data_IF_458236756611
#
_entry.id   IF_458236756611
#
_cell.length_a   1.000
_cell.length_b   1.000
_cell.length_c   1.000
_cell.angle_alpha   90.00
_cell.angle_beta   90.00
_cell.angle_gamma   90.00
#
_symmetry.space_group_name_H-M   'P 1'
#
loop_
_entity.id
_entity.type
_entity.pdbx_description
1 polymer ?
#
# COMPACT_ATOMS: atom_id res chain seq x y z
N UNK A 1 19.19 -70.99 55.30
CA UNK A 1 19.15 -69.90 56.06
C UNK A 1 20.19 -69.05 55.44
N UNK A 2 19.65 -67.89 55.17
CA UNK A 2 19.95 -66.65 54.20
C UNK A 2 19.89 -65.60 55.20
N UNK A 3 21.17 -65.02 55.54
CA UNK A 3 21.45 -63.42 56.30
C UNK A 3 20.97 -62.58 55.72
N UNK A 4 19.85 -61.78 56.26
CA UNK A 4 19.78 -60.44 55.79
C UNK A 4 20.80 -59.12 56.03
N UNK A 5 20.87 -59.21 54.64
CA UNK A 5 21.69 -57.62 54.76
C UNK A 5 20.62 -56.97 55.46
N UNK A 6 21.20 -56.33 56.86
CA UNK A 6 21.07 -55.20 57.09
C UNK A 6 21.39 -53.93 56.73
N UNK A 7 20.87 -53.09 55.70
CA UNK A 7 21.13 -52.02 55.11
C UNK A 7 21.52 -51.10 56.45
N UNK A 8 23.06 -50.31 56.04
CA UNK A 8 23.26 -49.62 57.06
C UNK A 8 23.07 -48.35 57.76
N UNK A 9 22.71 -48.34 59.08
CA UNK A 9 21.87 -46.83 59.62
C UNK A 9 22.57 -45.49 58.90
N UNK A 10 23.74 -46.05 58.79
CA UNK A 10 24.87 -44.32 58.06
C UNK A 10 24.49 -44.29 56.88
N UNK A 11 23.58 -45.21 56.17
CA UNK A 11 22.73 -44.45 54.62
C UNK A 11 21.53 -44.08 54.61
N UNK A 12 20.46 -44.05 56.20
CA UNK A 12 20.02 -43.01 56.14
C UNK A 12 19.90 -42.22 57.14
N UNK A 13 21.37 -41.85 57.41
CA UNK A 13 21.72 -40.23 58.21
C UNK A 13 22.00 -39.54 57.52
N UNK A 14 22.84 -39.84 56.45
CA UNK A 14 22.77 -38.79 55.39
C UNK A 14 21.94 -38.20 54.24
N UNK A 15 20.32 -38.41 54.96
CA UNK A 15 18.85 -37.60 54.13
C UNK A 15 18.49 -37.36 55.02
N UNK A 16 18.80 -36.27 56.23
CA UNK A 16 18.79 -35.09 56.84
C UNK A 16 18.35 -34.30 56.16
N UNK A 17 16.71 -34.25 55.73
CA UNK A 17 16.05 -33.30 55.00
C UNK A 17 15.85 -32.21 56.30
N UNK A 18 17.04 -31.39 56.15
CA UNK A 18 16.90 -30.43 56.31
C UNK A 18 15.59 -29.30 56.32
N UNK A 19 14.91 -29.02 56.91
CA UNK A 19 13.60 -28.61 56.78
C UNK A 19 13.90 -27.20 56.15
N UNK A 20 13.26 -27.22 54.84
CA UNK A 20 13.25 -26.13 53.85
C UNK A 20 12.97 -24.92 54.65
N UNK A 21 13.65 -23.53 54.58
CA UNK A 21 12.92 -22.41 55.33
C UNK A 21 12.03 -21.98 54.70
N UNK A 22 10.82 -22.03 55.68
CA UNK A 22 9.38 -21.14 55.42
C UNK A 22 9.27 -20.71 54.33
N UNK A 23 10.82 -19.52 54.51
CA UNK A 23 10.47 -18.35 53.55
C UNK A 23 10.97 -18.53 51.83
N UNK A 24 10.90 -19.89 51.71
CA UNK A 24 11.22 -20.31 50.19
C UNK A 24 10.39 -20.23 49.56
N UNK A 25 8.71 -20.91 50.06
CA UNK A 25 7.57 -20.95 49.42
C UNK A 25 7.39 -19.77 48.62
N UNK A 26 7.09 -18.51 49.55
CA UNK A 26 6.87 -17.19 48.67
C UNK A 26 7.62 -16.68 47.70
N UNK A 27 9.32 -17.29 47.94
CA UNK A 27 10.50 -16.46 47.13
C UNK A 27 9.66 -16.83 45.66
N UNK A 28 9.71 -18.15 45.39
CA UNK A 28 9.67 -19.18 44.57
C UNK A 28 7.87 -19.03 44.11
N UNK A 29 6.66 -18.56 44.45
CA UNK A 29 5.93 -18.22 44.18
C UNK A 29 5.52 -16.77 43.77
N UNK A 30 6.31 -15.47 43.97
CA UNK A 30 6.71 -14.46 43.71
C UNK A 30 7.64 -14.23 42.15
N UNK A 31 8.74 -15.22 42.70
CA UNK A 31 9.48 -15.02 41.08
C UNK A 31 8.25 -15.74 39.72
N UNK A 32 7.17 -16.78 40.11
CA UNK A 32 6.48 -17.36 39.28
C UNK A 32 6.02 -16.19 38.95
N UNK A 33 5.23 -15.15 39.40
CA UNK A 33 3.96 -14.29 39.20
C UNK A 33 5.15 -13.36 38.90
N UNK A 34 6.38 -12.94 38.67
CA UNK A 34 7.01 -11.73 38.00
C UNK A 34 7.18 -12.57 36.58
N UNK A 35 7.88 -13.46 36.37
CA UNK A 35 8.06 -14.13 35.23
C UNK A 35 6.71 -14.57 34.47
N UNK A 36 5.65 -14.42 34.95
CA UNK A 36 4.18 -14.72 34.46
C UNK A 36 4.31 -13.16 33.89
N UNK A 37 4.22 -12.21 34.40
CA UNK A 37 3.87 -10.77 34.09
C UNK A 37 4.92 -10.18 32.99
N UNK A 38 5.92 -10.75 32.98
CA UNK A 38 6.84 -10.85 31.74
C UNK A 38 6.79 -11.18 30.83
N UNK A 39 6.51 -12.43 31.18
CA UNK A 39 5.77 -12.97 29.39
C UNK A 39 4.85 -12.36 28.93
N UNK A 40 3.82 -12.11 29.78
CA UNK A 40 2.75 -11.54 29.79
C UNK A 40 2.54 -10.47 28.84
N UNK A 41 3.42 -9.73 29.46
CA UNK A 41 3.90 -7.97 28.33
C UNK A 41 4.28 -8.05 27.55
N UNK A 42 5.48 -9.54 27.33
CA UNK A 42 6.32 -9.46 26.50
C UNK A 42 5.30 -9.90 24.65
N UNK A 43 4.57 -11.15 25.45
CA UNK A 43 3.53 -11.51 24.21
C UNK A 43 2.83 -10.51 23.73
N UNK A 44 1.61 -10.21 24.53
CA UNK A 44 1.04 -8.81 24.50
C UNK A 44 1.84 -7.63 23.63
N UNK A 45 3.10 -7.26 23.73
CA UNK A 45 4.26 -6.04 23.29
C UNK A 45 4.24 -6.73 21.48
N UNK A 46 4.35 -8.20 21.53
CA UNK A 46 4.32 -9.07 20.33
C UNK A 46 3.74 -8.94 19.29
N UNK A 47 2.18 -8.75 19.88
CA UNK A 47 0.71 -8.84 19.02
C UNK A 47 0.35 -8.37 18.67
N UNK A 48 1.06 -6.85 19.56
CA UNK A 48 0.41 -4.90 19.19
C UNK A 48 1.46 -5.21 18.21
N UNK A 49 2.75 -5.53 18.07
CA UNK A 49 3.60 -4.94 17.31
C UNK A 49 2.83 -5.78 15.59
N UNK A 50 3.20 -7.13 15.49
CA UNK A 50 2.28 -7.79 14.31
C UNK A 50 0.87 -7.01 14.10
N UNK A 51 -0.12 -6.69 14.39
CA UNK A 51 -1.31 -6.04 14.31
C UNK A 51 -1.02 -4.75 14.17
N UNK A 52 -0.40 -3.77 14.44
CA UNK A 52 0.14 -2.49 13.94
C UNK A 52 1.09 -2.59 12.15
N UNK A 53 1.73 -3.62 12.45
CA UNK A 53 2.34 -3.71 11.13
C UNK A 53 1.83 -4.82 10.02
N UNK A 54 0.31 -5.10 10.48
CA UNK A 54 -0.91 -5.76 9.46
C UNK A 54 -1.43 -4.64 9.03
N UNK A 55 -1.52 -3.55 9.53
CA UNK A 55 -2.29 -2.61 9.99
C UNK A 55 -2.12 -1.36 9.18
N UNK A 56 -0.59 -0.98 8.94
CA UNK A 56 0.15 -0.46 8.13
C UNK A 56 -0.08 -0.48 6.85
N UNK A 57 0.37 -2.06 6.50
CA UNK A 57 0.42 -2.84 5.42
C UNK A 57 -0.87 -2.53 4.68
N UNK A 58 -1.71 -3.03 5.29
CA UNK A 58 -3.19 -3.20 4.56
C UNK A 58 -3.39 -1.54 4.34
N UNK A 59 -2.97 -0.21 5.20
CA UNK A 59 -3.31 0.68 4.83
C UNK A 59 -2.77 1.60 3.80
N UNK A 60 -1.44 0.87 3.41
CA UNK A 60 -0.59 0.97 2.47
C UNK A 60 -1.14 0.44 0.94
N UNK A 61 -1.48 -0.66 1.12
CA UNK A 61 -2.08 -1.52 -0.04
C UNK A 61 -3.67 -0.40 -0.42
N UNK A 62 -4.68 -0.03 0.96
CA UNK A 62 -5.46 0.55 0.22
C UNK A 62 -5.31 2.06 -0.55
N UNK A 63 -4.06 2.42 0.01
CA UNK A 63 -3.62 4.17 -0.68
C UNK A 63 -3.45 3.87 -1.94
N UNK A 64 -2.52 2.87 -2.47
CA UNK A 64 -2.46 2.54 -3.76
C UNK A 64 -2.97 2.00 -4.61
N UNK A 65 -4.48 1.62 -4.40
CA UNK A 65 -5.61 1.10 -4.69
C UNK A 65 -6.24 2.65 -5.24
N UNK A 66 -6.35 3.28 -4.11
CA UNK A 66 -7.32 5.03 -4.34
C UNK A 66 -6.55 5.17 -5.12
N UNK A 67 -5.31 5.75 -5.12
CA UNK A 67 -4.89 6.55 -6.14
C UNK A 67 -4.88 5.84 -7.80
N UNK A 68 -4.72 4.60 -7.52
CA UNK A 68 -4.51 3.74 -8.92
C UNK A 68 -6.10 4.47 -9.60
N UNK A 69 -7.37 4.32 -9.00
CA UNK A 69 -7.96 4.07 -9.24
C UNK A 69 -8.55 5.72 -10.07
N UNK A 70 -8.38 6.82 -8.83
CA UNK A 70 -8.33 8.03 -9.39
C UNK A 70 -7.44 8.63 -10.91
N UNK A 71 -6.20 7.84 -10.45
CA UNK A 71 -5.63 8.05 -12.03
C UNK A 71 -6.32 7.38 -13.29
N UNK A 72 -6.85 6.29 -12.68
CA UNK A 72 -7.62 5.62 -13.78
C UNK A 72 -9.02 6.27 -14.87
N UNK A 73 -9.86 7.02 -13.14
CA UNK A 73 -10.79 7.73 -13.72
C UNK A 73 -10.51 9.29 -13.84
N UNK A 74 -9.12 9.90 -13.64
CA UNK A 74 -9.36 10.98 -14.09
C UNK A 74 -8.42 10.84 -15.61
N UNK A 75 -7.41 10.04 -15.88
CA UNK A 75 -7.38 9.40 -17.74
C UNK A 75 -8.03 9.48 -18.03
N UNK A 76 -9.30 8.67 -17.70
CA UNK A 76 -10.67 8.54 -18.69
C UNK A 76 -11.02 9.87 -19.15
N UNK A 77 -11.47 10.99 -18.15
CA UNK A 77 -11.97 11.94 -18.33
C UNK A 77 -11.11 13.60 -19.38
N UNK A 78 -9.61 13.08 -19.07
CA UNK A 78 -9.05 13.80 -19.65
C UNK A 78 -9.12 13.53 -21.21
N UNK A 79 -9.23 12.16 -21.40
CA UNK A 79 -9.13 11.90 -23.09
C UNK A 79 -10.50 12.42 -23.55
N UNK A 80 -11.43 12.32 -22.73
CA UNK A 80 -12.99 12.98 -23.26
C UNK A 80 -12.93 14.41 -23.49
N UNK A 81 -11.81 15.12 -22.25
CA UNK A 81 -12.27 16.29 -22.30
C UNK A 81 -11.26 16.99 -23.26
N UNK A 82 -10.34 16.00 -23.62
CA UNK A 82 -9.60 15.90 -25.18
C UNK A 82 -10.21 16.54 -26.23
N UNK A 83 -11.17 15.17 -26.41
CA UNK A 83 -12.18 14.90 -27.43
C UNK A 83 -13.01 16.15 -28.00
N UNK A 84 -13.80 16.51 -26.55
CA UNK A 84 -14.96 17.64 -26.93
C UNK A 84 -14.06 18.58 -26.71
N UNK A 85 -12.86 19.06 -26.52
CA UNK A 85 -12.35 20.93 -26.82
C UNK A 85 -12.14 20.78 -28.23
N UNK A 86 -11.68 19.47 -28.92
CA UNK A 86 -11.46 19.74 -30.26
C UNK A 86 -12.42 19.39 -31.22
N UNK A 87 -14.09 19.09 -30.93
CA UNK A 87 -14.35 19.37 -31.66
C UNK A 87 -15.36 20.49 -31.17
N UNK A 88 -15.21 20.78 -30.70
CA UNK A 88 -15.42 22.77 -30.24
C UNK A 88 -14.64 23.57 -31.00
N UNK A 89 -13.45 23.30 -31.18
CA UNK A 89 -12.69 23.84 -32.49
C UNK A 89 -12.95 23.43 -33.92
N UNK A 90 -13.21 22.27 -33.86
CA UNK A 90 -13.96 22.31 -35.31
C UNK A 90 -14.98 22.60 -36.10
N UNK A 91 -16.15 22.59 -35.61
CA UNK A 91 -17.44 23.39 -35.49
C UNK A 91 -17.24 24.72 -36.01
N UNK A 92 -16.36 25.58 -35.64
CA UNK A 92 -16.32 26.97 -36.44
C UNK A 92 -14.92 26.60 -37.15
N UNK A 93 -15.03 26.26 -38.22
CA UNK A 93 -14.21 27.10 -39.25
C UNK A 93 -14.76 28.28 -40.00
N UNK A 94 -14.16 29.40 -39.61
CA UNK A 94 -14.29 30.85 -40.04
C UNK A 94 -14.27 31.80 -39.21
N UNK A 95 -15.06 31.45 -38.20
CA UNK A 95 -15.50 32.25 -36.55
C UNK A 95 -14.01 32.77 -35.87
N UNK A 96 -13.84 34.14 -35.71
CA UNK A 96 -12.96 34.38 -34.35
C UNK A 96 -13.10 33.71 -33.16
N UNK A 97 -11.99 33.20 -33.00
CA UNK A 97 -11.52 32.31 -31.72
C UNK A 97 -12.16 33.10 -30.04
N UNK A 98 -12.62 34.36 -30.28
CA UNK A 98 -13.44 34.91 -29.33
C UNK A 98 -14.80 34.37 -28.79
N UNK A 99 -14.93 32.99 -29.50
CA UNK A 99 -16.50 32.57 -28.70
C UNK A 99 -16.31 31.48 -27.42
N UNK A 100 -16.98 32.09 -26.33
CA UNK A 100 -16.93 31.49 -25.02
C UNK A 100 -16.71 30.24 -24.97
N UNK A 101 -17.19 29.78 -25.64
CA UNK A 101 -17.01 28.12 -25.74
C UNK A 101 -15.99 27.37 -25.95
N UNK A 102 -15.04 27.96 -26.42
CA UNK A 102 -13.64 27.44 -26.75
C UNK A 102 -12.95 27.64 -25.61
N UNK A 103 -12.78 28.61 -24.80
CA UNK A 103 -12.56 29.01 -23.56
C UNK A 103 -13.07 27.75 -22.31
N UNK A 104 -13.99 27.97 -21.93
CA UNK A 104 -14.60 26.91 -21.23
C UNK A 104 -14.20 25.09 -21.54
N UNK A 105 -14.03 25.01 -22.64
CA UNK A 105 -13.71 23.22 -22.56
C UNK A 105 -11.92 23.34 -22.94
N UNK A 106 -11.14 24.30 -23.03
CA UNK A 106 -9.99 24.18 -22.49
C UNK A 106 -9.19 24.58 -21.32
N UNK A 107 -10.29 25.74 -20.39
CA UNK A 107 -9.78 25.63 -18.96
C UNK A 107 -10.18 24.04 -18.66
N UNK A 108 -11.77 23.77 -19.09
CA UNK A 108 -11.77 22.17 -18.48
C UNK A 108 -10.15 21.45 -18.53
N UNK A 109 -10.37 21.02 -19.85
CA UNK A 109 -9.42 20.31 -20.28
C UNK A 109 -7.32 19.95 -19.18
N UNK A 110 -7.09 21.32 -19.16
CA UNK A 110 -6.16 21.66 -18.38
C UNK A 110 -6.27 21.75 -16.85
N UNK A 111 -7.75 21.71 -16.00
CA UNK A 111 -7.80 21.77 -15.26
C UNK A 111 -7.92 19.95 -14.72
N UNK A 112 -8.25 19.40 -15.53
CA UNK A 112 -8.11 17.70 -15.44
C UNK A 112 -7.01 17.11 -15.93
N UNK A 113 -5.59 18.01 -16.37
CA UNK A 113 -4.52 17.31 -16.82
C UNK A 113 -3.81 18.31 -15.28
N UNK A 114 -4.31 18.77 -14.89
CA UNK A 114 -3.43 19.49 -13.88
C UNK A 114 -3.54 18.41 -12.53
N UNK A 115 -4.93 17.82 -12.42
CA UNK A 115 -5.98 16.92 -11.67
C UNK A 115 -4.55 15.70 -11.52
N UNK A 116 -4.92 15.09 -13.03
CA UNK A 116 -3.97 13.75 -12.92
C UNK A 116 -2.58 14.02 -13.02
N UNK A 117 -1.75 15.07 -13.27
CA UNK A 117 -0.64 15.25 -13.01
C UNK A 117 0.12 15.08 -11.71
N UNK A 118 -0.58 15.96 -10.61
CA UNK A 118 -0.71 16.11 -9.12
C UNK A 118 -0.82 14.05 -8.58
N UNK A 119 -1.90 13.31 -8.91
CA UNK A 119 -2.38 12.12 -8.80
C UNK A 119 -1.30 11.23 -9.09
N UNK A 120 -1.02 11.42 -10.29
CA UNK A 120 0.26 10.86 -10.93
C UNK A 120 1.89 10.81 -9.97
N UNK A 121 2.00 12.40 -9.88
CA UNK A 121 2.81 12.45 -8.79
C UNK A 121 3.05 11.72 -7.14
N UNK A 122 1.86 11.95 -6.62
CA UNK A 122 1.89 11.43 -5.09
C UNK A 122 1.49 9.89 -5.52
N UNK A 123 1.28 8.94 -6.75
CA UNK A 123 1.19 7.93 -6.81
C UNK A 123 2.47 6.75 -7.15
N UNK A 124 3.21 8.30 -7.56
CA UNK A 124 4.76 7.63 -7.76
C UNK A 124 5.71 7.72 -6.41
N UNK A 125 5.38 8.60 -5.49
CA UNK A 125 5.85 8.41 -4.16
C UNK A 125 5.92 7.07 -3.77
N UNK A 126 4.40 6.73 -3.10
CA UNK A 126 4.04 5.53 -2.91
C UNK A 126 3.92 4.00 -3.27
N UNK A 127 3.98 3.87 -4.69
CA UNK A 127 4.35 2.63 -4.67
C UNK A 127 5.87 1.86 -5.06
N UNK A 128 5.48 1.05 -5.35
CA UNK A 128 6.74 0.20 -5.59
C UNK A 128 7.89 0.60 -7.50
N UNK A 129 8.62 -0.06 -7.47
CA UNK A 129 9.56 0.71 -9.05
C UNK A 129 8.78 -0.12 -10.11
N UNK A 130 7.92 -0.92 -9.96
CA UNK A 130 7.65 -1.57 -11.43
C UNK A 130 6.15 -0.60 -11.68
N UNK A 131 5.70 -0.50 -10.91
CA UNK A 131 4.22 0.31 -11.06
C UNK A 131 4.67 1.77 -11.26
N UNK A 132 5.49 2.07 -10.67
CA UNK A 132 6.25 3.60 -10.60
C UNK A 132 6.43 3.73 -11.93
N UNK A 133 7.35 3.18 -12.88
CA UNK A 133 7.69 3.08 -14.47
C UNK A 133 6.38 3.05 -15.24
N UNK A 134 5.63 2.47 -14.93
CA UNK A 134 4.03 2.66 -15.83
C UNK A 134 3.39 3.84 -15.56
N UNK A 135 3.80 4.22 -13.97
CA UNK A 135 3.27 5.64 -14.25
C UNK A 135 4.25 6.72 -14.80
N UNK A 136 4.78 6.74 -15.24
CA UNK A 136 6.00 7.59 -15.53
C UNK A 136 5.74 7.17 -17.44
N UNK A 137 4.87 6.38 -17.84
CA UNK A 137 4.68 6.20 -19.29
C UNK A 137 3.44 6.95 -19.42
N UNK A 138 2.04 6.68 -18.38
CA UNK A 138 1.39 7.23 -18.35
C UNK A 138 1.18 8.72 -18.70
N UNK A 139 2.09 9.27 -17.50
CA UNK A 139 2.33 10.66 -17.55
C UNK A 139 2.59 11.39 -18.56
N UNK A 140 3.77 10.47 -19.56
CA UNK A 140 4.60 10.98 -20.49
C UNK A 140 3.26 11.12 -21.58
N UNK A 141 2.71 9.71 -21.72
CA UNK A 141 1.78 9.87 -22.94
C UNK A 141 0.66 11.03 -22.76
N UNK A 142 -0.01 10.90 -21.53
CA UNK A 142 -1.05 12.46 -21.19
C UNK A 142 -0.45 13.71 -21.41
N UNK A 143 1.00 14.06 -21.55
CA UNK A 143 1.57 15.12 -21.97
C UNK A 143 1.72 15.31 -23.30
N UNK A 144 1.68 14.18 -23.78
CA UNK A 144 2.02 14.03 -25.35
C UNK A 144 0.50 14.05 -25.86
N UNK A 145 -0.58 13.68 -25.43
CA UNK A 145 -1.99 14.31 -25.74
C UNK A 145 -2.62 15.61 -25.57
N UNK A 146 -1.64 15.96 -24.64
CA UNK A 146 -2.04 17.85 -24.06
C UNK A 146 -1.47 18.57 -25.33
N UNK A 147 -0.13 18.19 -26.01
CA UNK A 147 0.37 18.85 -27.14
C UNK A 147 0.03 18.57 -28.20
N UNK A 148 -0.64 17.74 -28.43
CA UNK A 148 -1.40 17.11 -29.90
C UNK A 148 -1.76 18.35 -30.74
N UNK A 149 -1.54 18.55 -32.08
CA UNK A 149 -1.89 19.68 -32.97
C UNK A 149 -2.54 19.41 -33.41
N UNK A 150 -3.17 17.99 -34.24
CA UNK A 150 -3.89 17.45 -35.27
C UNK A 150 -4.85 16.51 -34.90
N UNK A 151 -5.41 15.85 -35.17
CA UNK A 151 -6.64 14.80 -35.00
C UNK A 151 -6.32 13.76 -35.10
N UNK A 152 -5.28 13.24 -36.18
CA UNK A 152 -4.63 12.02 -36.08
C UNK A 152 -3.40 11.78 -35.06
N UNK A 153 -3.01 12.85 -34.59
CA UNK A 153 -1.70 12.50 -33.31
C UNK A 153 -2.74 12.30 -32.18
N UNK A 154 -3.60 13.23 -31.85
CA UNK A 154 -4.35 13.36 -30.51
C UNK A 154 -4.82 11.67 -30.90
N UNK A 155 -5.44 11.31 -31.79
CA UNK A 155 -6.22 9.61 -31.93
C UNK A 155 -5.10 8.70 -31.50
N UNK A 156 -4.22 8.63 -31.87
CA UNK A 156 -2.52 7.88 -32.06
C UNK A 156 -2.39 8.14 -30.42
N UNK A 157 -2.27 8.90 -30.08
CA UNK A 157 -1.67 9.76 -28.22
C UNK A 157 -2.71 9.14 -27.43
N UNK A 158 -3.72 9.37 -27.77
CA UNK A 158 -5.06 8.78 -26.86
C UNK A 158 -5.28 7.35 -26.68
N UNK A 159 -4.56 6.37 -28.16
CA UNK A 159 -4.67 5.12 -27.78
C UNK A 159 -3.34 4.47 -27.18
N UNK A 160 -2.34 5.35 -27.48
CA UNK A 160 -1.06 5.35 -26.85
C UNK A 160 -1.78 5.66 -25.21
N UNK A 161 -1.61 6.17 -24.98
CA UNK A 161 -2.53 6.47 -23.35
C UNK A 161 -3.18 5.51 -22.71
N UNK A 162 -3.81 4.93 -23.27
CA UNK A 162 -5.32 3.98 -22.64
C UNK A 162 -4.14 2.74 -22.86
N UNK A 163 -3.74 2.39 -24.03
CA UNK A 163 -2.48 0.90 -23.61
C UNK A 163 -1.77 1.24 -22.60
N UNK A 164 -0.90 2.69 -22.05
CA UNK A 164 -0.34 2.31 -20.97
C UNK A 164 -1.39 2.65 -19.54
N UNK A 165 -2.65 2.97 -19.61
CA UNK A 165 -3.23 2.47 -18.61
C UNK A 165 -4.03 1.44 -18.30
N UNK A 166 -4.22 0.20 -19.36
CA UNK A 166 -4.57 -0.69 -19.22
C UNK A 166 -3.24 -1.81 -18.58
N UNK A 167 -1.83 -1.06 -19.32
CA UNK A 167 -0.77 -1.75 -18.61
C UNK A 167 -0.26 -1.50 -16.78
N UNK A 168 -0.56 -0.15 -16.99
CA UNK A 168 -0.69 0.21 -15.25
C UNK A 168 -1.46 -0.64 -14.34
N UNK A 169 -2.92 -0.99 -14.96
CA UNK A 169 -3.68 -1.59 -14.44
C UNK A 169 -3.69 -3.20 -14.09
N UNK A 170 -2.77 -3.62 -14.83
CA UNK A 170 -2.05 -4.93 -15.42
C UNK A 170 -1.47 -5.51 -14.68
N UNK A 171 -0.22 -3.91 -14.29
CA UNK A 171 1.27 -4.01 -13.36
C UNK A 171 0.54 -4.12 -11.74
N UNK A 172 -0.41 -2.98 -11.43
CA UNK A 172 -0.98 -3.16 -10.24
C UNK A 172 -2.00 -4.44 -9.79
N UNK A 173 -2.52 -5.24 -10.66
CA UNK A 173 -3.41 -6.06 -10.46
C UNK A 173 -2.32 -7.06 -10.09
N UNK A 174 -1.02 -7.23 -10.65
CA UNK A 174 -0.11 -8.49 -10.29
C UNK A 174 0.48 -7.98 -9.06
N UNK A 175 0.73 -6.74 -8.98
CA UNK A 175 1.22 -6.08 -7.47
C UNK A 175 0.38 -7.11 -6.20
N UNK A 176 -0.75 -6.95 -6.48
CA UNK A 176 -1.40 -7.60 -5.08
C UNK A 176 -1.66 -8.76 -5.49
N UNK A 177 -1.30 -9.50 -6.36
CA UNK A 177 -2.03 -10.64 -6.85
C UNK A 177 -3.11 -11.78 -7.12
N UNK A 178 -3.87 -9.66 -7.86
CA UNK A 178 -5.02 -10.31 -8.44
C UNK A 178 -4.85 -10.77 -10.00
N UNK A 179 -5.11 -11.90 -10.22
CA UNK A 179 -5.07 -12.50 -11.16
C UNK A 179 -6.21 -12.52 -12.02
#
# INVERSE_FOLDING_TARGET
MTPILSLSPLLQAAVAVMPAPWWGVPIIAGSFLVIGAVLGYVSNSLQDTKKAKREQLRRWDQNVLDHTSRVILLTIQFIQDSGDHRRAVEIKPGEPLSSPISETTLSKLLATYESLSSELVSMRLVTTAEVRAQVNEVRDNSFLLLMATNVEQMHEDSTRLTKSLDALESTVRKHFGIS
#
